data_IF_123888045897
#
_entry.id   IF_123888045897
#
_cell.length_a   1.000
_cell.length_b   1.000
_cell.length_c   1.000
_cell.angle_alpha   90.00
_cell.angle_beta   90.00
_cell.angle_gamma   90.00
#
_symmetry.space_group_name_H-M   'P 1'
#
loop_
_entity.id
_entity.type
_entity.pdbx_description
1 polymer ?
#
# COMPACT_ATOMS: atom_id res chain seq x y z
N UNK A 1 -8.16 -9.44 -8.93
CA UNK A 1 -6.76 -8.44 -8.80
C UNK A 1 -7.24 -7.29 -8.31
N UNK A 2 -6.60 -6.66 -7.48
CA UNK A 2 -7.41 -5.75 -6.81
C UNK A 2 -6.22 -4.55 -6.71
N UNK A 3 -5.81 -4.08 -8.72
CA UNK A 3 -4.64 -3.19 -8.61
C UNK A 3 -5.48 -1.58 -7.57
N UNK A 4 -5.17 -1.59 -6.34
CA UNK A 4 -5.45 -0.31 -6.04
C UNK A 4 -4.68 0.70 -7.22
N UNK A 5 -5.42 1.55 -6.93
CA UNK A 5 -5.14 2.78 -7.39
C UNK A 5 -4.02 3.34 -6.59
N UNK A 6 -2.59 3.93 -7.41
CA UNK A 6 -1.69 4.62 -6.71
C UNK A 6 -2.10 6.06 -6.03
N UNK A 7 -3.69 6.70 -6.04
CA UNK A 7 -3.73 7.22 -5.33
C UNK A 7 -4.57 6.57 -3.93
N UNK A 8 -4.52 5.33 -3.93
CA UNK A 8 -5.03 4.45 -2.58
C UNK A 8 -3.73 4.45 -1.86
N UNK A 9 -2.57 3.69 -2.72
CA UNK A 9 -1.08 3.38 -2.61
C UNK A 9 -1.01 5.03 -1.41
N UNK A 10 -0.94 5.69 -2.02
CA UNK A 10 -0.66 7.26 -1.87
C UNK A 10 -1.30 7.62 -0.69
N UNK A 11 -2.03 7.91 -0.04
CA UNK A 11 -3.29 7.69 1.07
C UNK A 11 -2.85 7.06 2.16
N UNK A 12 -2.93 5.69 2.09
CA UNK A 12 -2.26 4.76 2.92
C UNK A 12 -0.99 4.90 3.84
N UNK A 13 0.06 5.09 2.73
CA UNK A 13 1.89 5.38 2.75
C UNK A 13 1.13 7.09 3.55
N UNK A 14 0.36 8.00 3.28
CA UNK A 14 0.49 9.35 3.74
C UNK A 14 0.00 9.53 5.66
N UNK A 15 -0.88 8.50 5.69
CA UNK A 15 -2.02 8.36 7.15
C UNK A 15 -1.70 7.16 7.66
N UNK A 16 -1.03 6.58 7.23
CA UNK A 16 -0.58 5.17 8.13
C UNK A 16 -1.56 4.32 8.06
N UNK A 17 -1.54 3.03 8.01
CA UNK A 17 -2.19 1.59 8.61
C UNK A 17 -3.50 1.74 9.04
N UNK A 18 -3.50 2.84 10.34
CA UNK A 18 -4.73 2.30 11.39
C UNK A 18 -5.97 2.88 10.52
N UNK A 19 -5.91 4.16 9.45
CA UNK A 19 -7.47 4.71 9.53
C UNK A 19 -7.88 3.80 8.33
N UNK A 20 -6.66 2.55 7.74
CA UNK A 20 -7.65 1.41 6.95
C UNK A 20 -7.64 -0.09 7.88
N UNK A 21 -7.69 -0.02 8.80
CA UNK A 21 -7.67 -1.04 9.73
C UNK A 21 -6.79 -1.47 9.77
N UNK A 22 -5.44 -1.18 9.35
CA UNK A 22 -4.10 -2.55 9.32
C UNK A 22 -3.60 -1.73 10.64
N UNK A 23 -2.76 -2.75 10.58
CA UNK A 23 -1.59 -2.41 11.53
C UNK A 23 -1.13 -1.32 12.49
N UNK A 24 -1.22 -0.63 13.43
CA UNK A 24 -0.59 0.46 13.91
C UNK A 24 0.86 0.37 14.12
N UNK A 25 1.50 -0.67 13.42
CA UNK A 25 3.10 -0.44 13.18
C UNK A 25 3.48 0.65 12.03
N UNK A 26 2.28 0.10 10.98
CA UNK A 26 2.32 1.44 9.91
C UNK A 26 2.36 2.43 10.50
N UNK A 27 3.24 3.79 10.60
CA UNK A 27 3.16 5.05 10.83
C UNK A 27 1.99 6.24 9.66
N UNK A 28 2.17 7.30 10.10
CA UNK A 28 1.91 8.13 9.18
C UNK A 28 3.07 8.47 8.79
N UNK A 29 3.50 8.03 7.37
CA UNK A 29 4.74 8.44 6.74
C UNK A 29 4.56 10.10 6.15
N UNK A 30 3.44 10.62 5.74
CA UNK A 30 3.38 11.72 5.68
C UNK A 30 3.95 12.81 6.68
N UNK A 31 4.18 12.66 7.76
CA UNK A 31 4.92 13.30 8.67
C UNK A 31 6.36 13.17 8.66
N UNK A 32 6.65 12.51 8.09
CA UNK A 32 7.82 12.23 7.91
C UNK A 32 8.78 12.05 5.87
N UNK A 33 7.87 12.03 5.31
CA UNK A 33 8.52 12.20 3.63
C UNK A 33 7.34 13.07 3.17
N UNK A 34 7.88 13.97 2.19
CA UNK A 34 7.25 14.93 1.64
C UNK A 34 6.38 13.93 0.84
N UNK A 35 5.23 14.92 -0.36
CA UNK A 35 4.30 14.12 -1.31
C UNK A 35 5.00 13.77 -2.42
N UNK A 36 6.06 14.24 -2.96
CA UNK A 36 7.20 13.84 -3.77
C UNK A 36 8.11 12.68 -3.74
N UNK A 37 8.27 12.43 -2.22
CA UNK A 37 9.02 11.05 -1.55
C UNK A 37 8.30 10.07 -1.81
N UNK A 38 7.04 10.29 -1.50
CA UNK A 38 5.80 8.68 -0.96
C UNK A 38 5.41 9.42 -2.76
N UNK A 39 5.21 9.90 -3.57
CA UNK A 39 5.15 9.22 -5.16
C UNK A 39 6.16 8.38 -5.25
N UNK A 40 7.02 8.63 -5.11
CA UNK A 40 8.14 8.13 -5.56
C UNK A 40 8.35 6.66 -4.94
N UNK A 41 7.87 6.32 -3.38
CA UNK A 41 7.97 5.03 -2.82
C UNK A 41 6.53 4.49 -3.80
N UNK A 42 5.64 5.13 -3.89
CA UNK A 42 4.58 3.91 -4.31
C UNK A 42 5.33 3.48 -6.00
N UNK A 43 5.95 4.53 -6.74
CA UNK A 43 6.93 3.49 -8.08
C UNK A 43 7.47 3.09 -7.34
N UNK A 44 8.53 2.80 -6.59
CA UNK A 44 9.35 1.99 -6.42
C UNK A 44 7.98 0.95 -6.06
N UNK A 45 7.79 1.06 -4.98
CA UNK A 45 6.72 -0.61 -5.30
C UNK A 45 6.12 -1.51 -5.97
N UNK A 46 5.42 -0.44 -6.84
CA UNK A 46 5.31 -1.09 -8.45
C UNK A 46 6.27 -1.46 -9.14
N UNK A 47 7.76 -1.47 -8.98
CA UNK A 47 8.88 -1.81 -9.47
C UNK A 47 8.98 -3.25 -8.72
N UNK A 48 8.56 -3.37 -7.51
CA UNK A 48 9.19 -4.65 -6.41
C UNK A 48 7.72 -5.80 -6.63
N UNK A 49 6.47 -5.14 -7.92
CA UNK A 49 5.58 -5.78 -7.95
C UNK A 49 6.03 -6.47 -8.99
N UNK A 50 5.82 -8.23 -8.90
CA UNK A 50 5.39 -8.91 -9.86
C UNK A 50 3.94 -9.64 -9.68
N UNK A 51 2.67 -8.31 -9.01
CA UNK A 51 1.30 -8.41 -8.76
C UNK A 51 0.74 -9.69 -8.63
N UNK A 52 1.88 -10.91 -8.73
CA UNK A 52 0.91 -12.01 -7.73
C UNK A 52 1.26 -12.41 -6.59
N UNK A 53 -0.25 -11.87 -5.88
CA UNK A 53 0.32 -12.19 -4.02
C UNK A 53 0.62 -13.48 -4.38
N UNK A 54 0.93 -14.28 -2.76
CA UNK A 54 1.23 -15.43 -2.75
C UNK A 54 0.16 -16.04 -2.38
N UNK A 55 0.10 -17.19 -3.53
CA UNK A 55 -0.82 -18.65 -3.44
C UNK A 55 -2.02 -18.34 -2.39
N UNK A 56 -1.85 -18.73 -1.12
CA UNK A 56 -2.41 -18.40 -0.06
C UNK A 56 -3.42 -17.26 -0.20
N UNK A 57 -3.17 -16.45 -0.33
CA UNK A 57 -3.65 -14.81 -1.04
C UNK A 57 -4.18 -14.97 -1.98
N UNK A 58 -4.70 -15.56 -2.57
CA UNK A 58 -5.02 -16.16 -4.24
C UNK A 58 -6.25 -16.78 -3.84
N UNK A 59 -6.65 -17.77 -2.98
CA UNK A 59 -8.13 -18.53 -3.17
C UNK A 59 -8.63 -18.50 -2.15
N UNK A 60 -9.09 -16.80 -1.20
CA UNK A 60 -9.80 -16.70 -0.01
C UNK A 60 -10.97 -16.23 -1.29
N UNK A 61 -11.05 -15.74 -2.61
CA UNK A 61 -12.30 -14.92 -3.36
C UNK A 61 -13.31 -16.06 -3.52
N UNK A 62 -14.17 -17.17 -2.59
CA UNK A 62 -14.88 -17.55 -3.11
C UNK A 62 -15.50 -18.69 -1.63
N UNK A 63 -16.00 -18.01 -0.84
CA UNK A 63 -16.89 -18.67 -0.15
C UNK A 63 -17.92 -17.15 0.27
#
# INVERSE_FOLDING_TARGET
MGTRADDALFDLIAVGGVPYGRSARMPAFGATLSPVEIRALVSHIRTLCNCQGPAWSRQGAGQ
#
